data_IF_066322834416
#
_entry.id   IF_066322834416
#
_cell.length_a   1.000
_cell.length_b   1.000
_cell.length_c   1.000
_cell.angle_alpha   90.00
_cell.angle_beta   90.00
_cell.angle_gamma   90.00
#
_symmetry.space_group_name_H-M   'P 1'
#
loop_
_entity.id
_entity.type
_entity.pdbx_description
1 polymer ?
#
# COMPACT_ATOMS: atom_id res chain seq x y z
N UNK A 1 -76.77 -28.14 109.96
CA UNK A 1 -76.84 -26.97 110.05
C UNK A 1 -76.99 -26.67 108.55
N UNK A 2 -78.00 -26.01 108.39
CA UNK A 2 -78.02 -25.01 106.81
C UNK A 2 -77.14 -23.93 106.60
N UNK A 3 -76.59 -23.88 105.63
CA UNK A 3 -75.16 -23.02 105.79
C UNK A 3 -74.05 -23.38 104.46
N UNK A 4 -74.57 -24.25 104.10
CA UNK A 4 -73.15 -23.78 102.63
C UNK A 4 -73.36 -23.24 101.26
N UNK A 5 -73.50 -21.94 101.67
CA UNK A 5 -72.86 -20.78 100.21
C UNK A 5 -72.76 -21.52 99.39
N UNK A 6 -73.06 -21.99 98.05
CA UNK A 6 -72.66 -22.50 97.08
C UNK A 6 -72.60 -20.66 96.35
N UNK A 7 -70.95 -20.55 96.56
CA UNK A 7 -70.17 -19.65 96.26
C UNK A 7 -69.10 -19.95 95.32
N UNK A 8 -69.58 -20.05 94.19
CA UNK A 8 -68.83 -20.76 92.67
C UNK A 8 -69.86 -21.06 91.90
N UNK A 9 -69.79 -20.74 91.00
CA UNK A 9 -70.50 -21.50 89.37
C UNK A 9 -69.06 -22.44 89.11
N UNK A 10 -69.26 -23.58 89.45
CA UNK A 10 -68.56 -24.50 89.27
C UNK A 10 -68.15 -24.55 87.46
N UNK A 11 -67.01 -24.40 87.60
CA UNK A 11 -66.80 -24.32 85.74
C UNK A 11 -66.28 -25.30 84.74
N UNK A 12 -66.84 -26.26 85.70
CA UNK A 12 -67.09 -27.81 84.99
C UNK A 12 -68.27 -28.44 85.07
N UNK A 13 -69.57 -27.54 85.11
CA UNK A 13 -70.73 -27.78 85.23
C UNK A 13 -71.57 -26.93 84.08
N UNK A 14 -70.54 -26.44 83.01
CA UNK A 14 -71.73 -25.64 82.10
C UNK A 14 -72.08 -26.35 80.99
N UNK A 15 -72.74 -27.53 81.08
CA UNK A 15 -73.44 -27.92 79.72
C UNK A 15 -74.03 -27.42 78.94
N UNK A 16 -74.61 -26.37 78.86
CA UNK A 16 -75.66 -25.54 77.49
C UNK A 16 -74.25 -24.54 77.18
N UNK A 17 -73.68 -24.34 76.26
CA UNK A 17 -72.74 -23.81 75.43
C UNK A 17 -73.28 -23.32 74.30
N UNK A 18 -72.45 -21.55 73.84
CA UNK A 18 -72.82 -21.31 72.45
C UNK A 18 -71.30 -20.92 71.95
N UNK A 19 -71.43 -20.82 70.61
CA UNK A 19 -70.14 -19.71 69.91
C UNK A 19 -70.54 -18.45 69.57
N UNK A 20 -69.57 -17.29 69.92
CA UNK A 20 -69.76 -15.92 70.00
C UNK A 20 -68.80 -15.78 69.03
N UNK A 21 -69.15 -14.65 68.11
CA UNK A 21 -67.85 -13.92 67.61
C UNK A 21 -67.17 -14.51 66.57
N UNK A 22 -67.49 -15.37 65.99
CA UNK A 22 -67.08 -16.34 65.08
C UNK A 22 -66.83 -15.80 63.80
N UNK A 23 -65.44 -15.84 63.06
CA UNK A 23 -65.09 -15.23 61.74
C UNK A 23 -64.45 -16.08 60.97
N UNK A 24 -65.06 -16.33 59.73
CA UNK A 24 -65.26 -17.06 58.61
C UNK A 24 -63.77 -16.60 58.28
N UNK A 25 -62.70 -17.56 58.11
CA UNK A 25 -61.02 -16.86 57.00
C UNK A 25 -61.63 -16.82 55.66
N UNK A 26 -60.84 -15.73 55.67
CA UNK A 26 -60.79 -15.57 54.03
C UNK A 26 -59.67 -15.99 53.47
N UNK A 27 -59.26 -15.42 52.23
CA UNK A 27 -58.28 -16.11 51.18
C UNK A 27 -57.01 -15.10 51.61
N UNK A 28 -57.05 -13.99 52.48
CA UNK A 28 -55.95 -13.76 53.18
C UNK A 28 -56.08 -12.96 53.64
N UNK A 29 -57.15 -13.14 54.40
CA UNK A 29 -57.39 -12.52 55.87
C UNK A 29 -57.91 -13.75 57.19
N UNK A 30 -57.03 -13.84 58.60
CA UNK A 30 -57.65 -14.78 59.05
C UNK A 30 -58.93 -14.67 59.95
N UNK A 31 -59.30 -16.27 60.28
CA UNK A 31 -60.53 -15.41 60.69
C UNK A 31 -60.32 -16.14 62.44
N UNK A 32 -61.99 -16.56 62.67
CA UNK A 32 -61.62 -16.54 64.52
C UNK A 32 -62.54 -17.55 64.72
N UNK A 33 -62.43 -19.02 65.56
CA UNK A 33 -62.88 -20.05 66.00
C UNK A 33 -64.44 -19.16 66.67
N UNK A 34 -64.63 -17.80 67.65
CA UNK A 34 -65.74 -17.67 68.74
C UNK A 34 -64.56 -18.58 69.69
N UNK A 35 -65.11 -17.57 70.51
CA UNK A 35 -65.30 -18.01 71.89
C UNK A 35 -66.30 -18.76 72.09
N UNK A 36 -66.39 -19.34 73.76
CA UNK A 36 -67.24 -20.52 73.93
C UNK A 36 -68.16 -19.41 75.27
N UNK A 37 -69.41 -19.31 75.55
CA UNK A 37 -70.20 -18.85 76.65
C UNK A 37 -71.36 -19.72 77.05
N UNK A 38 -71.20 -19.88 78.26
CA UNK A 38 -72.52 -20.18 79.12
C UNK A 38 -74.03 -19.72 78.53
N UNK A 39 -74.96 -20.88 78.07
CA UNK A 39 -76.32 -19.80 77.83
C UNK A 39 -76.90 -19.42 78.98
N UNK A 40 -76.97 -20.59 80.20
CA UNK A 40 -77.77 -20.20 81.62
C UNK A 40 -77.15 -18.95 82.07
N UNK A 41 -76.02 -18.53 82.11
CA UNK A 41 -75.94 -17.60 82.93
C UNK A 41 -74.75 -16.48 82.06
N UNK A 42 -74.19 -17.06 80.80
CA UNK A 42 -73.90 -15.38 79.92
C UNK A 42 -72.01 -15.53 80.27
N UNK A 43 -71.38 -16.56 81.26
CA UNK A 43 -70.12 -16.15 81.67
C UNK A 43 -69.16 -16.83 80.16
N UNK A 44 -67.79 -16.90 79.84
CA UNK A 44 -67.30 -16.91 78.82
C UNK A 44 -66.69 -18.39 79.98
N UNK A 45 -66.80 -19.10 79.09
CA UNK A 45 -65.71 -20.25 79.65
C UNK A 45 -64.94 -21.16 78.49
N UNK A 46 -64.75 -20.51 78.03
CA UNK A 46 -63.54 -20.65 76.71
C UNK A 46 -63.04 -19.51 75.62
N UNK A 47 -61.91 -19.33 74.88
CA UNK A 47 -61.68 -18.50 74.49
C UNK A 47 -61.25 -19.31 73.37
N UNK A 48 -61.87 -18.63 72.15
CA UNK A 48 -61.49 -19.10 70.35
C UNK A 48 -60.12 -19.32 70.39
N UNK A 49 -59.73 -19.30 69.18
CA UNK A 49 -58.34 -19.71 68.55
C UNK A 49 -58.10 -18.61 66.98
N UNK A 50 -57.22 -17.70 66.86
CA UNK A 50 -56.79 -17.34 65.31
C UNK A 50 -57.13 -18.81 64.35
N UNK A 51 -58.11 -18.79 63.37
CA UNK A 51 -58.12 -19.58 61.83
C UNK A 51 -57.01 -18.94 60.89
N UNK A 52 -56.41 -19.42 60.67
CA UNK A 52 -55.47 -19.24 59.15
C UNK A 52 -56.27 -18.51 58.16
N UNK A 53 -55.80 -18.09 57.16
CA UNK A 53 -56.26 -17.69 56.03
C UNK A 53 -56.49 -18.96 55.30
N UNK A 54 -57.56 -18.80 54.74
CA UNK A 54 -58.06 -20.16 53.83
C UNK A 54 -57.01 -20.22 52.22
N UNK A 55 -56.43 -19.39 52.25
CA UNK A 55 -55.90 -19.28 50.62
C UNK A 55 -56.77 -19.36 49.58
N UNK A 56 -56.25 -19.11 48.48
CA UNK A 56 -56.88 -18.91 47.08
C UNK A 56 -57.06 -20.35 46.34
N UNK A 57 -58.56 -20.28 45.87
CA UNK A 57 -58.75 -21.32 45.38
C UNK A 57 -58.80 -20.96 43.86
N UNK A 58 -57.64 -20.63 42.82
CA UNK A 58 -57.15 -20.85 41.81
C UNK A 58 -57.73 -21.24 40.77
N UNK A 59 -59.05 -20.97 39.85
CA UNK A 59 -58.81 -21.74 38.49
C UNK A 59 -58.66 -20.84 37.08
N UNK A 60 -58.46 -21.51 36.45
CA UNK A 60 -58.25 -20.78 34.94
C UNK A 60 -59.47 -20.15 34.06
N UNK A 61 -58.92 -18.79 33.88
CA UNK A 61 -60.45 -17.77 33.34
C UNK A 61 -60.25 -17.41 31.85
N UNK A 62 -58.80 -17.22 31.89
CA UNK A 62 -58.32 -16.76 29.87
C UNK A 62 -57.06 -17.25 29.90
N UNK A 63 -57.44 -18.06 28.75
CA UNK A 63 -55.51 -18.54 28.26
C UNK A 63 -55.71 -18.03 26.93
N UNK A 64 -54.34 -17.46 26.79
CA UNK A 64 -53.82 -16.97 25.17
C UNK A 64 -52.62 -17.56 24.72
N UNK A 65 -52.65 -18.48 23.53
CA UNK A 65 -51.69 -19.08 23.10
C UNK A 65 -50.35 -18.67 22.93
N UNK A 66 -48.87 -18.98 23.01
CA UNK A 66 -47.61 -18.40 23.13
C UNK A 66 -47.92 -18.97 21.27
N UNK A 67 -46.50 -17.77 20.83
CA UNK A 67 -46.78 -17.99 19.53
C UNK A 67 -44.84 -18.03 18.97
N UNK A 68 -44.42 -18.20 17.90
CA UNK A 68 -42.80 -18.23 17.88
C UNK A 68 -42.31 -16.53 17.92
N UNK A 69 -43.40 -15.27 18.07
CA UNK A 69 -42.83 -14.29 18.19
C UNK A 69 -43.48 -13.68 19.33
N UNK A 70 -44.54 -13.73 20.27
CA UNK A 70 -44.82 -13.44 20.86
C UNK A 70 -45.07 -14.77 22.43
N UNK A 71 -44.91 -14.11 23.75
CA UNK A 71 -45.58 -14.97 25.02
C UNK A 71 -46.98 -15.45 24.97
N UNK A 72 -46.99 -15.85 25.03
CA UNK A 72 -48.60 -16.22 25.49
C UNK A 72 -48.90 -16.12 27.48
N UNK A 73 -50.17 -15.80 27.74
CA UNK A 73 -50.78 -15.96 29.05
C UNK A 73 -51.47 -16.58 29.50
N UNK A 74 -51.53 -16.87 30.89
CA UNK A 74 -52.56 -17.90 31.59
C UNK A 74 -53.08 -16.71 32.66
N UNK A 75 -54.26 -16.26 32.49
CA UNK A 75 -55.21 -15.83 33.91
C UNK A 75 -55.83 -16.43 35.12
N UNK A 76 -55.48 -16.63 35.98
CA UNK A 76 -56.43 -17.30 37.36
C UNK A 76 -57.11 -16.55 37.97
N UNK A 77 -58.36 -16.74 38.04
CA UNK A 77 -59.35 -15.98 39.18
C UNK A 77 -59.62 -16.71 40.11
N UNK A 78 -59.92 -16.07 41.29
CA UNK A 78 -60.15 -17.26 42.66
C UNK A 78 -61.40 -17.22 42.87
N UNK A 79 -62.04 -18.36 42.77
CA UNK A 79 -63.21 -18.33 42.92
C UNK A 79 -63.87 -18.18 44.20
N UNK A 80 -63.13 -17.68 45.00
CA UNK A 80 -63.95 -17.27 46.50
C UNK A 80 -63.80 -15.46 46.35
N UNK A 81 -63.12 -15.03 46.46
CA UNK A 81 -62.67 -13.71 46.27
C UNK A 81 -62.30 -12.98 44.72
N UNK A 82 -62.56 -13.56 43.75
CA UNK A 82 -62.43 -12.54 42.66
C UNK A 82 -60.93 -12.40 41.87
N UNK A 83 -59.92 -12.35 42.87
CA UNK A 83 -58.69 -11.69 42.77
C UNK A 83 -58.00 -12.33 41.47
N UNK A 84 -57.11 -11.85 40.59
CA UNK A 84 -56.34 -12.37 39.72
C UNK A 84 -55.38 -12.71 39.57
N UNK A 85 -54.63 -13.50 39.06
CA UNK A 85 -52.55 -13.41 38.96
C UNK A 85 -52.29 -14.02 37.60
N UNK A 86 -51.73 -13.59 37.01
CA UNK A 86 -51.43 -13.52 35.45
C UNK A 86 -49.73 -14.78 35.46
N UNK A 87 -49.75 -15.36 34.73
CA UNK A 87 -48.65 -15.99 34.26
C UNK A 87 -48.19 -16.31 32.83
N UNK A 88 -47.03 -16.11 32.31
CA UNK A 88 -46.24 -15.82 31.42
C UNK A 88 -45.84 -17.63 30.86
N UNK A 89 -46.20 -17.45 29.52
CA UNK A 89 -46.00 -18.96 28.64
C UNK A 89 -44.72 -18.64 27.57
N UNK A 90 -43.80 -18.67 28.03
CA UNK A 90 -42.76 -18.97 27.04
C UNK A 90 -43.20 -18.66 25.28
N UNK A 91 -42.72 -17.80 24.61
CA UNK A 91 -42.18 -18.28 23.55
C UNK A 91 -42.61 -19.56 23.04
N UNK A 92 -43.13 -20.02 22.00
CA UNK A 92 -42.58 -21.53 21.05
C UNK A 92 -41.18 -21.37 20.64
N UNK A 93 -40.54 -22.40 20.56
CA UNK A 93 -38.96 -22.88 19.88
C UNK A 93 -39.49 -21.95 18.21
N UNK A 94 -38.41 -21.27 18.16
CA UNK A 94 -38.82 -20.80 16.37
C UNK A 94 -38.01 -22.00 15.37
N UNK A 95 -38.81 -21.98 14.28
CA UNK A 95 -38.41 -23.55 13.06
C UNK A 95 -36.91 -23.04 13.24
N UNK A 96 -35.77 -23.86 13.12
CA UNK A 96 -34.50 -23.97 13.25
C UNK A 96 -34.45 -24.27 11.50
N UNK A 97 -33.84 -23.24 11.24
CA UNK A 97 -33.39 -23.25 9.45
C UNK A 97 -31.82 -22.85 9.19
N UNK A 98 -31.11 -23.24 8.63
CA UNK A 98 -30.05 -23.19 7.94
C UNK A 98 -30.24 -21.82 7.23
N UNK A 99 -29.24 -20.81 7.82
CA UNK A 99 -29.26 -19.48 6.76
C UNK A 99 -28.30 -19.58 5.68
N UNK A 100 -28.87 -19.76 4.43
CA UNK A 100 -28.22 -19.58 3.11
C UNK A 100 -28.28 -17.96 2.71
N UNK A 101 -27.37 -17.20 2.83
CA UNK A 101 -27.01 -15.30 2.61
C UNK A 101 -26.49 -15.56 0.90
N UNK A 102 -27.41 -14.94 0.29
CA UNK A 102 -26.51 -14.38 -1.00
C UNK A 102 -26.59 -12.72 -1.21
N UNK A 103 -25.82 -11.85 -1.98
CA UNK A 103 -25.50 -10.90 -1.97
C UNK A 103 -26.91 -9.94 -3.10
N UNK A 104 -27.72 -9.34 -2.46
CA UNK A 104 -28.09 -8.71 -3.43
C UNK A 104 -28.65 -7.12 -3.37
N UNK A 105 -27.78 -6.62 -3.02
CA UNK A 105 -27.50 -5.03 -3.53
C UNK A 105 -25.81 -4.67 -2.72
N UNK A 106 -25.56 -4.06 -3.76
CA UNK A 106 -24.06 -3.48 -3.34
C UNK A 106 -24.10 -1.84 -3.87
N UNK A 107 -23.56 -1.40 -3.13
CA UNK A 107 -22.87 0.11 -3.06
C UNK A 107 -21.46 -0.11 -3.50
N UNK A 108 -20.47 0.07 -4.80
CA UNK A 108 -19.40 0.22 -4.64
C UNK A 108 -18.70 0.91 -3.99
N UNK A 109 -17.37 0.26 -4.23
CA UNK A 109 -16.53 1.55 -3.19
C UNK A 109 -16.01 2.55 -4.11
N UNK A 110 -15.87 3.75 -3.94
CA UNK A 110 -15.14 4.78 -4.45
C UNK A 110 -13.66 5.16 -3.64
N UNK A 111 -13.01 6.27 -4.49
CA UNK A 111 -11.94 6.07 -3.62
C UNK A 111 -11.71 6.63 -2.38
N UNK A 112 -12.73 7.44 -1.80
CA UNK A 112 -12.27 8.29 -0.98
C UNK A 112 -13.69 7.59 0.05
N UNK A 113 -15.21 6.82 -0.36
CA UNK A 113 -15.84 6.22 0.57
C UNK A 113 -15.82 4.36 0.31
N UNK A 114 -16.13 4.11 1.33
CA UNK A 114 -16.15 2.22 1.54
C UNK A 114 -17.70 1.72 0.80
N UNK A 115 -17.45 0.92 0.05
CA UNK A 115 -18.72 0.39 -0.35
C UNK A 115 -19.23 -0.59 0.67
N UNK A 116 -20.23 -1.23 0.08
CA UNK A 116 -20.98 -2.08 1.21
C UNK A 116 -22.11 -3.77 0.46
N UNK A 117 -21.93 -4.60 0.54
CA UNK A 117 -22.27 -5.56 0.21
C UNK A 117 -23.41 -5.83 1.65
N UNK A 118 -24.50 -6.19 1.09
CA UNK A 118 -26.11 -6.28 1.51
C UNK A 118 -25.83 -8.26 1.24
N UNK A 119 -25.92 -8.61 2.61
CA UNK A 119 -26.21 -10.71 2.11
C UNK A 119 -27.50 -10.50 2.79
N UNK A 120 -28.58 -11.21 2.14
CA UNK A 120 -29.70 -11.43 2.83
C UNK A 120 -30.43 -12.86 2.56
N UNK A 121 -31.24 -13.78 3.60
CA UNK A 121 -31.71 -14.64 3.46
C UNK A 121 -33.20 -15.25 3.05
N UNK A 122 -33.42 -15.61 2.76
CA UNK A 122 -35.10 -16.10 2.30
C UNK A 122 -35.72 -16.03 3.94
N UNK A 123 -35.14 -15.80 4.72
CA UNK A 123 -36.01 -15.91 5.98
C UNK A 123 -36.49 -14.16 6.43
N UNK A 124 -35.59 -13.11 5.67
CA UNK A 124 -35.74 -12.16 6.17
C UNK A 124 -34.52 -11.12 7.03
N UNK A 125 -33.97 -12.35 7.32
CA UNK A 125 -32.90 -11.81 8.16
C UNK A 125 -31.66 -11.50 7.18
N UNK A 126 -30.83 -10.02 7.50
CA UNK A 126 -29.70 -9.84 6.51
C UNK A 126 -28.47 -8.76 7.40
N UNK A 127 -27.38 -9.21 6.94
CA UNK A 127 -26.19 -8.67 7.29
C UNK A 127 -25.48 -7.45 6.22
N UNK A 128 -24.81 -6.59 6.62
CA UNK A 128 -23.81 -5.98 5.52
C UNK A 128 -22.47 -5.87 6.08
N UNK A 129 -21.32 -6.10 4.73
CA UNK A 129 -20.22 -6.13 5.18
C UNK A 129 -19.40 -4.86 3.75
N UNK A 130 -18.83 -4.17 4.69
CA UNK A 130 -17.78 -2.69 4.00
C UNK A 130 -16.72 -3.53 3.56
N UNK A 131 -16.76 -2.83 2.30
CA UNK A 131 -15.44 -2.96 1.28
C UNK A 131 -15.01 -1.63 1.46
N UNK A 132 -13.44 -1.99 1.76
CA UNK A 132 -12.88 -0.52 1.89
C UNK A 132 -12.66 0.10 0.58
N UNK A 133 -12.60 1.31 0.65
CA UNK A 133 -12.62 2.51 -0.33
C UNK A 133 -10.91 1.97 -1.01
N UNK A 134 -11.49 2.15 -2.48
CA UNK A 134 -10.47 2.48 -3.26
C UNK A 134 -8.80 2.72 -3.40
N UNK A 135 -9.03 3.76 -2.33
CA UNK A 135 -7.80 5.13 -2.26
C UNK A 135 -7.76 5.67 -3.70
N UNK A 136 -6.70 6.60 -3.73
CA UNK A 136 -6.40 7.22 -4.70
C UNK A 136 -5.43 6.51 -5.52
N UNK A 137 -5.15 6.27 -7.30
CA UNK A 137 -4.22 5.58 -7.88
C UNK A 137 -4.02 6.89 -8.35
N UNK A 138 -3.17 7.53 -7.95
CA UNK A 138 -2.20 9.33 -8.89
C UNK A 138 -1.72 8.73 -9.72
N UNK A 139 -1.30 9.75 -10.71
CA UNK A 139 0.02 9.63 -11.81
C UNK A 139 0.08 10.95 -11.83
N UNK A 140 1.53 10.85 -12.18
CA UNK A 140 2.08 12.54 -11.81
C UNK A 140 2.72 12.94 -13.24
N UNK A 141 2.55 14.04 -13.15
CA UNK A 141 3.23 14.69 -14.27
C UNK A 141 3.45 16.10 -14.08
N UNK A 142 4.70 16.96 -14.73
CA UNK A 142 5.40 17.69 -14.88
C UNK A 142 4.45 19.18 -15.48
N UNK A 143 3.75 19.75 -15.17
CA UNK A 143 2.81 20.60 -15.93
C UNK A 143 3.80 22.32 -15.49
N UNK A 144 4.66 21.91 -15.54
CA UNK A 144 6.00 23.33 -15.39
C UNK A 144 7.20 22.51 -14.89
N UNK A 145 8.15 22.89 -15.95
CA UNK A 145 9.10 22.87 -15.40
C UNK A 145 10.02 23.44 -14.26
N UNK A 146 10.60 23.18 -12.98
CA UNK A 146 11.48 24.55 -12.39
C UNK A 146 12.32 24.81 -13.31
N UNK A 147 12.73 26.18 -12.66
CA UNK A 147 14.15 26.90 -12.97
C UNK A 147 14.73 27.24 -11.82
N UNK A 148 15.98 27.70 -12.41
CA UNK A 148 16.93 28.76 -11.33
C UNK A 148 16.05 29.98 -10.11
N UNK A 149 15.18 30.46 -10.78
CA UNK A 149 14.26 31.76 -10.48
C UNK A 149 12.92 31.54 -10.03
N UNK A 150 12.34 29.80 -10.38
CA UNK A 150 10.96 29.80 -10.20
C UNK A 150 10.64 28.10 -9.94
N UNK A 151 9.91 27.92 -8.57
CA UNK A 151 8.98 26.58 -8.76
C UNK A 151 8.84 25.89 -9.83
N UNK A 152 8.82 24.65 -10.04
CA UNK A 152 8.26 23.48 -11.03
C UNK A 152 6.71 23.55 -10.39
N UNK A 153 6.40 22.54 -10.97
CA UNK A 153 4.84 22.15 -10.19
C UNK A 153 5.00 20.79 -11.04
N UNK A 154 4.76 19.88 -9.91
CA UNK A 154 4.21 18.07 -10.38
C UNK A 154 2.78 18.27 -10.01
N UNK A 155 1.91 17.69 -11.04
CA UNK A 155 0.84 17.59 -10.69
C UNK A 155 0.03 16.41 -10.50
N UNK A 156 -0.39 15.83 -10.05
CA UNK A 156 -0.86 14.32 -9.58
C UNK A 156 -2.45 14.27 -9.82
N UNK A 157 -2.72 13.44 -10.40
CA UNK A 157 -4.08 13.27 -10.94
C UNK A 157 -4.48 11.94 -10.51
N UNK A 158 -5.47 11.53 -10.47
CA UNK A 158 -6.19 10.58 -9.73
C UNK A 158 -7.05 9.72 -10.97
N UNK A 159 -6.97 8.56 -11.13
CA UNK A 159 -7.06 7.95 -12.77
C UNK A 159 -8.46 7.60 -12.95
N UNK A 160 -9.01 7.77 -11.45
CA UNK A 160 -10.12 7.03 -11.17
C UNK A 160 -11.47 7.93 -11.16
N UNK A 161 -11.11 9.11 -10.22
CA UNK A 161 -11.93 9.80 -9.56
C UNK A 161 -11.60 11.02 -10.24
N UNK A 162 -10.42 11.61 -10.75
CA UNK A 162 -9.91 12.74 -11.57
C UNK A 162 -9.68 13.74 -10.85
N UNK A 163 -9.37 13.30 -9.16
CA UNK A 163 -9.07 13.97 -8.07
C UNK A 163 -7.57 14.37 -8.37
N UNK A 164 -7.18 15.71 -8.32
CA UNK A 164 -5.90 16.35 -8.79
C UNK A 164 -5.68 17.73 -7.25
N UNK A 165 -4.17 17.14 -7.16
CA UNK A 165 -3.40 18.34 -6.61
C UNK A 165 -2.27 18.23 -6.93
N UNK A 166 -1.53 19.41 -6.85
CA UNK A 166 -0.21 20.09 -7.19
C UNK A 166 0.93 20.41 -5.80
N UNK A 167 2.24 19.61 -6.23
CA UNK A 167 3.02 20.04 -5.34
C UNK A 167 3.97 20.94 -5.95
N UNK A 168 4.86 21.88 -5.33
CA UNK A 168 5.49 22.73 -6.09
C UNK A 168 7.23 21.85 -6.43
N UNK A 169 7.68 21.97 -6.93
CA UNK A 169 9.07 20.91 -7.77
C UNK A 169 9.76 22.48 -7.18
N UNK A 170 11.11 22.22 -6.34
CA UNK A 170 11.81 22.87 -5.61
C UNK A 170 12.70 23.56 -6.84
N UNK A 171 13.05 25.25 -6.52
CA UNK A 171 14.02 25.91 -7.65
C UNK A 171 14.87 24.87 -7.67
N UNK A 172 15.49 25.09 -9.32
CA UNK A 172 16.97 24.68 -9.61
C UNK A 172 17.77 25.39 -8.95
N UNK A 173 19.06 24.49 -8.07
CA UNK A 173 20.19 25.42 -7.25
C UNK A 173 20.51 26.75 -8.32
N UNK A 174 20.64 27.93 -7.73
CA UNK A 174 20.98 28.91 -8.41
C UNK A 174 22.61 29.36 -8.18
N UNK A 175 23.45 28.47 -9.17
CA UNK A 175 24.58 28.76 -9.92
C UNK A 175 25.07 30.31 -10.24
N UNK A 176 25.22 30.92 -8.85
CA UNK A 176 25.79 32.49 -9.17
C UNK A 176 27.23 32.06 -8.77
N UNK A 177 28.23 32.23 -9.35
CA UNK A 177 29.40 32.56 -9.42
C UNK A 177 30.19 32.53 -10.79
N UNK A 178 30.13 34.27 -11.16
CA UNK A 178 31.80 34.94 -12.06
C UNK A 178 31.76 34.47 -13.58
N UNK A 179 30.67 35.84 -13.99
CA UNK A 179 31.08 36.18 -15.12
C UNK A 179 32.75 36.30 -15.52
N UNK A 180 33.12 36.57 -16.57
CA UNK A 180 34.06 37.13 -17.64
C UNK A 180 33.45 37.26 -18.32
N UNK A 181 33.85 38.69 -18.64
CA UNK A 181 34.50 39.67 -19.14
C UNK A 181 34.37 40.34 -20.79
N UNK A 182 33.66 41.15 -20.73
CA UNK A 182 33.25 41.76 -21.72
C UNK A 182 34.57 42.42 -22.44
N UNK A 183 34.69 41.75 -23.69
CA UNK A 183 35.47 42.62 -24.86
C UNK A 183 35.09 42.84 -25.89
N UNK A 184 34.34 44.14 -26.44
CA UNK A 184 34.39 44.21 -28.09
C UNK A 184 35.43 44.70 -28.95
N UNK A 185 35.59 44.35 -29.91
CA UNK A 185 34.83 45.28 -31.43
C UNK A 185 34.69 44.92 -32.22
N UNK A 186 33.50 45.62 -32.97
CA UNK A 186 33.61 46.46 -33.79
C UNK A 186 32.85 46.41 -35.26
N UNK A 187 32.41 47.31 -35.67
CA UNK A 187 31.38 46.94 -37.21
C UNK A 187 32.28 46.90 -37.96
N UNK A 188 31.70 46.09 -39.31
CA UNK A 188 31.14 46.99 -40.66
C UNK A 188 30.93 45.41 -41.84
N UNK A 189 29.62 46.06 -41.86
CA UNK A 189 29.33 45.13 -43.53
C UNK A 189 29.50 46.45 -44.90
N UNK A 190 29.06 46.10 -46.01
CA UNK A 190 29.29 44.39 -46.42
C UNK A 190 30.12 44.70 -47.89
N UNK A 191 30.23 44.02 -48.60
CA UNK A 191 30.95 43.78 -50.08
C UNK A 191 31.04 42.49 -50.84
N UNK A 192 30.35 42.40 -51.80
CA UNK A 192 30.71 40.58 -52.67
C UNK A 192 31.81 40.24 -53.10
N UNK A 193 31.68 39.03 -53.69
CA UNK A 193 32.11 38.46 -54.75
C UNK A 193 32.44 36.95 -54.72
N UNK A 194 31.66 36.15 -54.75
CA UNK A 194 31.28 34.52 -55.11
C UNK A 194 32.88 34.25 -56.26
N UNK A 195 33.71 33.36 -56.52
CA UNK A 195 32.83 31.86 -56.34
C UNK A 195 33.99 31.08 -55.64
N UNK A 196 33.01 29.66 -55.08
CA UNK A 196 33.40 28.08 -55.84
C UNK A 196 33.88 27.46 -54.61
N UNK A 197 32.65 26.65 -54.55
CA UNK A 197 33.29 25.27 -53.60
C UNK A 197 32.45 25.32 -52.29
N UNK A 198 30.92 24.63 -53.40
CA UNK A 198 29.74 24.11 -52.64
C UNK A 198 30.44 22.39 -52.48
N UNK A 199 30.28 22.18 -50.79
CA UNK A 199 30.76 20.90 -50.47
C UNK A 199 29.32 20.86 -49.33
N UNK A 200 28.37 20.76 -50.13
CA UNK A 200 26.62 20.59 -49.61
C UNK A 200 26.73 18.95 -48.58
N UNK A 201 27.26 18.98 -47.62
CA UNK A 201 26.34 18.03 -46.87
C UNK A 201 25.64 17.36 -47.10
N UNK A 202 25.21 16.08 -47.77
CA UNK A 202 24.41 15.50 -48.50
C UNK A 202 23.86 15.02 -47.19
N UNK A 203 22.97 15.77 -46.46
CA UNK A 203 22.32 15.02 -45.26
C UNK A 203 21.11 13.63 -45.76
N UNK A 204 21.70 12.96 -45.65
CA UNK A 204 20.96 11.38 -45.93
C UNK A 204 19.70 11.29 -45.76
N UNK A 205 18.55 10.93 -46.68
CA UNK A 205 17.32 10.48 -46.45
C UNK A 205 16.89 10.46 -44.75
N UNK A 206 16.10 10.50 -44.78
CA UNK A 206 15.43 10.65 -43.12
C UNK A 206 15.11 9.06 -43.24
N UNK A 207 15.70 8.65 -41.93
CA UNK A 207 15.52 6.76 -41.55
C UNK A 207 16.44 5.85 -41.83
N UNK A 208 17.62 6.73 -42.65
CA UNK A 208 18.72 6.05 -43.09
C UNK A 208 19.97 6.66 -41.96
N UNK A 209 20.46 5.34 -41.06
CA UNK A 209 21.66 5.96 -40.17
C UNK A 209 22.46 5.96 -40.90
N UNK A 210 23.56 6.91 -40.45
CA UNK A 210 25.10 7.58 -41.08
C UNK A 210 26.33 7.32 -40.03
N UNK A 211 27.34 7.08 -40.45
CA UNK A 211 28.52 7.90 -38.89
C UNK A 211 28.64 8.80 -39.00
N UNK A 212 28.74 9.61 -38.38
CA UNK A 212 28.87 11.06 -37.75
C UNK A 212 30.47 11.37 -38.12
N UNK A 213 30.36 12.44 -38.59
CA UNK A 213 31.94 13.02 -39.18
C UNK A 213 32.69 12.61 -40.08
N UNK A 214 31.96 11.56 -40.85
CA UNK A 214 32.57 11.08 -42.18
C UNK A 214 31.48 10.93 -43.71
N UNK A 215 31.92 12.06 -44.49
CA UNK A 215 31.14 11.73 -45.70
C UNK A 215 30.93 10.73 -46.54
N UNK A 216 29.32 10.42 -46.51
CA UNK A 216 28.81 9.08 -47.41
C UNK A 216 29.06 7.78 -46.86
N UNK A 217 29.24 7.72 -45.77
CA UNK A 217 29.12 6.37 -45.02
C UNK A 217 27.95 6.36 -44.14
N UNK A 218 26.93 5.91 -45.21
CA UNK A 218 25.06 5.69 -44.95
C UNK A 218 24.54 3.97 -44.68
N UNK A 219 23.81 3.84 -43.96
CA UNK A 219 23.10 2.78 -44.14
C UNK A 219 24.07 1.86 -43.49
N UNK A 220 23.49 0.48 -43.10
CA UNK A 220 23.73 -0.36 -42.31
C UNK A 220 25.11 -1.04 -42.51
N UNK A 221 24.86 -1.38 -44.44
CA UNK A 221 26.09 -1.96 -44.64
C UNK A 221 27.46 -1.44 -45.05
N UNK A 222 27.50 -0.02 -44.25
CA UNK A 222 28.53 0.11 -44.70
C UNK A 222 29.00 0.62 -42.93
N UNK A 223 27.97 0.73 -42.06
CA UNK A 223 28.26 0.26 -40.77
C UNK A 223 29.05 -0.74 -40.29
N UNK A 224 28.25 -1.90 -40.76
CA UNK A 224 28.89 -2.85 -40.55
C UNK A 224 30.65 -3.64 -40.50
N UNK A 225 30.73 -2.64 -42.82
CA UNK A 225 32.19 -2.91 -42.92
C UNK A 225 33.00 -2.20 -41.99
N UNK A 226 32.42 -1.09 -41.25
CA UNK A 226 33.54 -0.11 -40.44
C UNK A 226 33.79 -0.85 -39.29
N UNK A 227 32.43 -1.42 -38.54
CA UNK A 227 32.75 -2.48 -37.55
C UNK A 227 33.96 -3.27 -37.94
N UNK A 228 33.76 -3.94 -39.26
CA UNK A 228 34.64 -5.07 -39.13
C UNK A 228 36.21 -5.02 -39.04
N UNK A 229 36.31 -3.22 -39.98
CA UNK A 229 37.36 -2.95 -39.73
C UNK A 229 38.33 -1.51 -38.60
N UNK A 230 37.02 -1.57 -37.49
CA UNK A 230 37.81 -1.10 -36.67
C UNK A 230 38.31 -1.45 -35.68
N UNK A 231 39.53 -0.81 -34.65
CA UNK A 231 40.50 -1.28 -34.02
C UNK A 231 39.65 -1.85 -32.62
N UNK A 232 40.35 -2.72 -32.08
CA UNK A 232 40.50 -2.21 -29.79
C UNK A 232 40.32 -1.38 -29.95
N UNK A 233 39.37 -1.08 -28.47
CA UNK A 233 39.61 -0.09 -28.09
C UNK A 233 38.58 1.67 -28.48
N UNK A 234 38.24 0.97 -29.75
CA UNK A 234 37.38 2.80 -30.70
C UNK A 234 36.05 2.60 -30.63
N UNK A 235 35.66 3.82 -30.77
CA UNK A 235 34.25 4.62 -30.76
C UNK A 235 33.71 4.25 -32.30
N UNK A 236 32.41 4.13 -32.45
CA UNK A 236 31.70 4.15 -33.96
C UNK A 236 30.46 5.07 -33.47
N UNK A 237 30.56 6.20 -33.55
CA UNK A 237 29.21 7.27 -33.91
C UNK A 237 28.14 6.82 -35.21
N UNK A 238 27.20 6.19 -34.78
CA UNK A 238 25.52 6.29 -35.65
C UNK A 238 24.93 7.26 -35.28
N UNK A 239 24.83 8.01 -36.43
CA UNK A 239 23.91 9.06 -36.02
C UNK A 239 22.51 8.16 -36.79
N UNK A 240 21.02 7.78 -35.96
CA UNK A 240 20.04 7.07 -36.51
C UNK A 240 19.44 7.93 -37.61
N UNK A 241 19.08 8.91 -37.59
CA UNK A 241 18.72 9.54 -38.78
C UNK A 241 17.06 9.59 -38.63
N UNK A 242 16.58 8.98 -37.15
CA UNK A 242 15.06 9.25 -36.96
C UNK A 242 14.78 7.43 -37.51
N UNK A 243 15.85 6.66 -37.59
CA UNK A 243 14.89 5.12 -37.24
C UNK A 243 15.44 4.91 -35.76
N UNK A 244 14.85 4.12 -35.31
CA UNK A 244 14.64 3.45 -34.15
C UNK A 244 15.20 2.15 -33.84
N UNK A 245 15.02 1.31 -34.62
CA UNK A 245 15.56 0.04 -35.02
C UNK A 245 17.15 -0.29 -35.32
N UNK A 246 17.59 -1.27 -34.64
CA UNK A 246 19.04 -1.53 -34.80
C UNK A 246 19.35 -3.18 -35.41
N UNK A 247 19.28 -3.64 -36.34
CA UNK A 247 19.36 -4.65 -36.89
C UNK A 247 20.53 -5.76 -35.84
N UNK A 248 20.00 -6.74 -35.87
CA UNK A 248 20.55 -7.80 -34.69
C UNK A 248 22.23 -7.88 -35.39
N UNK A 249 22.15 -7.84 -36.66
CA UNK A 249 23.62 -8.44 -36.98
C UNK A 249 25.23 -6.94 -36.89
N UNK A 250 23.86 -5.69 -36.72
CA UNK A 250 25.39 -4.97 -36.12
C UNK A 250 26.04 -5.01 -34.51
N UNK A 251 25.07 -6.09 -34.20
CA UNK A 251 25.57 -6.72 -32.58
C UNK A 251 26.79 -7.59 -32.76
N UNK A 252 26.42 -8.34 -33.73
CA UNK A 252 27.05 -9.81 -34.10
C UNK A 252 28.39 -9.26 -35.03
N UNK A 253 28.62 -8.51 -35.23
CA UNK A 253 29.50 -8.32 -35.82
C UNK A 253 30.84 -7.67 -35.00
N UNK A 254 30.60 -7.03 -33.84
CA UNK A 254 30.99 -6.19 -32.87
C UNK A 254 31.01 -7.58 -31.54
N UNK A 255 30.89 -8.52 -31.52
CA UNK A 255 30.86 -9.75 -30.84
C UNK A 255 32.23 -9.78 -30.12
N UNK A 256 32.46 -9.76 -28.67
CA UNK A 256 33.33 -10.41 -28.18
C UNK A 256 34.56 -9.27 -28.75
N UNK A 257 34.47 -8.21 -29.28
CA UNK A 257 35.80 -7.31 -29.58
C UNK A 257 35.11 -5.66 -28.74
N UNK A 258 36.39 -5.44 -28.03
CA UNK A 258 36.81 -3.95 -27.42
C UNK A 258 36.18 -2.54 -28.78
N UNK A 259 35.05 -2.67 -28.98
CA UNK A 259 34.43 -2.09 -29.82
C UNK A 259 33.34 -1.35 -29.40
N UNK A 260 33.52 -0.08 -28.80
CA UNK A 260 31.86 0.64 -29.05
C UNK A 260 31.50 1.45 -29.80
N UNK A 261 29.81 0.65 -30.23
CA UNK A 261 28.84 1.74 -30.71
C UNK A 261 28.17 2.49 -30.21
N UNK A 262 27.85 3.49 -30.54
CA UNK A 262 26.88 4.36 -30.14
C UNK A 262 26.13 4.56 -31.08
N UNK A 263 25.17 4.61 -30.54
CA UNK A 263 23.22 5.13 -31.56
C UNK A 263 22.76 6.81 -31.01
N UNK A 264 23.22 7.47 -31.74
CA UNK A 264 22.32 8.68 -31.79
C UNK A 264 20.67 8.40 -31.57
N UNK A 265 20.22 8.92 -30.94
CA UNK A 265 18.66 8.45 -31.68
C UNK A 265 17.99 9.95 -31.78
N UNK A 266 18.55 11.22 -31.15
CA UNK A 266 17.96 12.87 -31.58
C UNK A 266 18.02 12.98 -29.95
N UNK A 267 17.28 13.98 -29.66
CA UNK A 267 16.96 14.72 -28.85
C UNK A 267 17.65 13.83 -27.09
N UNK A 268 19.01 13.86 -27.68
CA UNK A 268 19.78 14.08 -26.24
C UNK A 268 19.35 12.41 -25.87
N UNK A 269 19.21 11.88 -26.74
CA UNK A 269 19.34 10.34 -26.35
C UNK A 269 20.29 9.64 -26.94
N UNK A 270 21.08 8.88 -26.32
CA UNK A 270 22.19 8.20 -26.68
C UNK A 270 22.88 7.10 -26.59
N UNK A 271 22.35 5.55 -26.85
CA UNK A 271 23.01 4.92 -26.54
C UNK A 271 24.05 3.69 -26.83
N UNK A 272 24.52 3.00 -26.17
CA UNK A 272 26.15 2.58 -26.15
C UNK A 272 26.18 1.16 -26.19
N UNK A 273 26.67 0.22 -27.19
CA UNK A 273 27.12 -0.99 -26.77
C UNK A 273 28.42 -1.32 -27.12
N UNK A 274 29.08 -1.81 -25.80
CA UNK A 274 30.30 -2.45 -26.42
C UNK A 274 30.25 -3.71 -26.72
N UNK A 275 31.28 -4.04 -27.69
CA UNK A 275 31.29 -5.61 -28.37
C UNK A 275 31.49 -6.98 -27.40
N UNK A 276 32.05 -6.67 -25.90
CA UNK A 276 32.77 -7.19 -25.34
C UNK A 276 31.44 -7.50 -23.78
N UNK A 277 30.06 -7.31 -23.82
CA UNK A 277 28.82 -7.52 -22.99
C UNK A 277 28.36 -8.43 -24.15
N UNK A 278 28.40 -8.21 -25.53
CA UNK A 278 27.64 -8.63 -26.22
C UNK A 278 27.96 -10.48 -26.46
N UNK A 279 27.69 -11.36 -25.79
CA UNK A 279 27.51 -12.47 -26.00
C UNK A 279 26.40 -13.76 -26.13
N UNK A 280 25.33 -13.22 -26.37
CA UNK A 280 24.39 -14.15 -27.29
C UNK A 280 24.76 -14.65 -28.56
N UNK A 281 24.56 -15.53 -28.81
CA UNK A 281 24.92 -16.90 -29.70
C UNK A 281 24.05 -15.98 -31.47
N UNK A 282 23.32 -15.02 -31.33
CA UNK A 282 23.13 -13.94 -32.06
C UNK A 282 21.99 -13.22 -31.57
N UNK A 283 21.89 -11.93 -31.85
CA UNK A 283 21.44 -10.44 -31.67
C UNK A 283 19.97 -11.02 -32.48
N UNK A 284 18.93 -10.43 -31.74
CA UNK A 284 17.85 -9.89 -32.54
C UNK A 284 17.89 -8.77 -33.07
N UNK A 285 16.82 -8.20 -33.72
CA UNK A 285 16.70 -6.81 -34.44
C UNK A 285 15.93 -5.97 -33.03
N UNK A 286 16.77 -4.95 -32.62
CA UNK A 286 16.49 -4.07 -31.08
C UNK A 286 15.86 -2.56 -31.39
N UNK A 287 14.37 -2.48 -31.03
CA UNK A 287 14.34 -0.87 -31.25
C UNK A 287 14.31 -0.18 -29.70
N UNK A 288 15.00 0.86 -29.68
CA UNK A 288 16.34 1.72 -29.04
C UNK A 288 15.47 2.97 -28.97
N UNK A 289 13.60 2.77 -29.19
CA UNK A 289 12.68 3.92 -29.10
C UNK A 289 12.89 4.08 -27.39
N UNK A 290 12.98 5.82 -26.94
CA UNK A 290 12.86 5.68 -25.66
C UNK A 290 11.65 6.38 -25.05
N UNK A 291 10.48 6.06 -24.81
CA UNK A 291 9.48 7.07 -24.43
C UNK A 291 9.56 7.81 -22.93
N UNK A 292 9.66 8.57 -22.87
CA UNK A 292 9.90 10.31 -21.51
C UNK A 292 8.23 10.30 -21.37
N UNK A 293 8.04 10.36 -20.05
CA UNK A 293 6.75 10.91 -19.26
C UNK A 293 5.36 10.39 -19.96
N UNK A 294 6.01 8.91 -19.57
CA UNK A 294 4.73 7.83 -19.25
C UNK A 294 4.32 7.71 -18.02
N UNK A 295 3.28 7.20 -18.10
CA UNK A 295 2.39 6.83 -16.80
C UNK A 295 1.95 5.54 -16.75
N UNK A 296 3.24 4.97 -16.79
CA UNK A 296 2.98 3.30 -17.17
C UNK A 296 2.97 2.56 -15.87
N UNK A 297 3.90 3.43 -14.86
CA UNK A 297 3.96 2.74 -13.82
C UNK A 297 3.33 3.34 -12.51
N UNK A 298 2.67 3.10 -11.78
CA UNK A 298 1.50 3.73 -10.62
C UNK A 298 2.21 4.94 -9.77
N UNK A 299 1.63 6.06 -9.57
CA UNK A 299 2.80 6.88 -8.85
C UNK A 299 2.82 6.50 -7.33
N UNK A 300 1.84 5.78 -6.67
CA UNK A 300 2.17 5.27 -5.24
C UNK A 300 3.16 4.11 -5.32
N UNK A 301 3.75 3.32 -6.32
CA UNK A 301 4.89 2.62 -6.04
C UNK A 301 5.95 3.66 -6.45
N UNK A 302 5.64 4.32 -7.65
CA UNK A 302 7.46 5.55 -7.87
C UNK A 302 7.98 5.93 -5.94
N UNK A 303 6.57 6.55 -5.29
CA UNK A 303 6.76 7.59 -4.78
C UNK A 303 7.34 6.68 -3.33
N UNK A 304 6.83 5.06 -3.20
CA UNK A 304 6.77 4.67 -2.43
C UNK A 304 8.77 4.26 -1.71
N UNK A 305 9.48 4.56 -3.29
CA UNK A 305 10.82 4.16 -3.38
C UNK A 305 11.52 5.65 -3.95
N UNK A 306 10.75 6.54 -3.80
CA UNK A 306 11.49 7.35 -4.53
C UNK A 306 11.34 8.47 -3.20
N UNK A 307 10.51 8.34 -2.01
CA UNK A 307 10.25 9.12 -1.45
C UNK A 307 9.67 10.54 -1.80
N UNK A 308 8.93 10.32 -3.16
CA UNK A 308 8.36 11.66 -3.51
C UNK A 308 9.60 12.76 -4.49
N UNK A 309 10.57 11.90 -4.23
CA UNK A 309 11.76 12.69 -4.93
C UNK A 309 11.12 12.95 -6.46
N UNK A 310 11.74 13.52 -6.86
CA UNK A 310 12.05 13.94 -8.69
C UNK A 310 12.62 13.06 -9.22
N UNK A 311 11.43 11.99 -10.05
CA UNK A 311 11.76 11.12 -11.09
C UNK A 311 11.12 11.07 -12.35
N UNK A 312 11.88 10.15 -13.12
CA UNK A 312 11.28 10.68 -14.77
C UNK A 312 11.10 8.65 -14.86
N UNK A 313 9.70 8.88 -15.03
CA UNK A 313 9.38 7.34 -16.42
C UNK A 313 9.49 7.44 -17.35
N UNK A 314 10.29 6.39 -17.84
CA UNK A 314 10.81 6.03 -18.88
C UNK A 314 10.53 4.48 -19.56
N UNK A 315 9.50 3.90 -20.75
CA UNK A 315 9.52 3.48 -21.59
C UNK A 315 10.03 2.63 -22.88
N UNK A 316 10.90 1.60 -22.74
CA UNK A 316 11.48 1.23 -24.03
C UNK A 316 10.56 0.58 -24.61
N UNK A 317 10.29 0.93 -26.18
CA UNK A 317 8.82 0.05 -27.28
C UNK A 317 9.22 -1.13 -27.48
N UNK A 318 10.51 -2.02 -26.67
CA UNK A 318 10.68 -3.41 -26.78
C UNK A 318 10.22 -4.28 -25.24
N UNK A 319 9.65 -5.10 -25.27
CA UNK A 319 9.70 -6.28 -24.24
C UNK A 319 10.71 -7.28 -24.26
N UNK A 320 11.34 -7.71 -23.34
CA UNK A 320 12.55 -8.55 -22.93
C UNK A 320 13.84 -8.53 -22.68
N UNK A 321 14.97 -9.47 -22.50
CA UNK A 321 16.35 -9.34 -22.70
C UNK A 321 16.61 -9.22 -24.00
N UNK A 322 17.62 -8.02 -23.79
CA UNK A 322 18.39 -7.61 -24.99
C UNK A 322 19.36 -8.34 -25.51
N UNK A 323 20.07 -9.41 -24.51
CA UNK A 323 20.81 -10.44 -24.52
C UNK A 323 22.39 -9.53 -24.57
N UNK A 324 22.24 -8.56 -24.35
CA UNK A 324 23.67 -7.90 -23.94
C UNK A 324 23.43 -6.54 -22.97
N UNK A 325 24.39 -5.34 -22.25
CA UNK A 325 24.06 -4.81 -21.99
C UNK A 325 24.30 -3.13 -22.59
N UNK A 326 23.45 -2.81 -22.40
CA UNK A 326 23.23 -1.28 -23.06
C UNK A 326 23.24 -0.32 -22.46
N UNK A 327 23.94 0.93 -22.35
CA UNK A 327 23.93 2.07 -21.84
C UNK A 327 23.37 3.17 -22.24
N UNK A 328 22.22 3.34 -21.65
CA UNK A 328 21.38 4.94 -21.88
C UNK A 328 22.36 5.78 -21.84
N UNK A 329 22.78 6.74 -22.12
CA UNK A 329 23.49 8.52 -21.91
C UNK A 329 21.42 9.56 -22.17
N UNK A 330 21.23 9.90 -21.16
CA UNK A 330 20.41 10.39 -20.92
C UNK A 330 20.10 11.64 -20.61
N UNK A 331 19.86 13.12 -20.61
CA UNK A 331 20.05 14.34 -20.38
C UNK A 331 18.68 14.38 -19.22
N UNK A 332 19.21 14.25 -18.01
CA UNK A 332 18.83 14.73 -16.75
C UNK A 332 18.53 16.36 -16.40
N UNK A 333 19.33 16.76 -16.37
CA UNK A 333 19.54 18.57 -16.90
C UNK A 333 20.79 18.87 -16.37
N UNK A 334 21.68 20.15 -16.66
CA UNK A 334 22.77 20.32 -15.70
C UNK A 334 22.72 20.13 -14.25
N UNK A 335 21.79 20.91 -14.11
CA UNK A 335 20.83 21.23 -12.45
C UNK A 335 21.04 19.92 -12.07
N UNK A 336 21.14 18.92 -12.28
CA UNK A 336 21.45 17.67 -11.61
C UNK A 336 23.07 17.26 -11.71
N UNK A 337 23.77 17.92 -12.41
CA UNK A 337 25.09 17.56 -12.16
C UNK A 337 25.43 17.20 -10.14
N UNK A 338 26.33 16.40 -10.26
CA UNK A 338 26.60 15.73 -9.02
C UNK A 338 25.33 14.79 -8.06
N UNK A 339 24.30 14.61 -9.01
CA UNK A 339 23.44 14.03 -7.82
C UNK A 339 23.68 13.11 -8.48
N UNK A 340 22.86 11.83 -7.80
CA UNK A 340 23.02 10.20 -7.90
C UNK A 340 21.70 9.92 -8.72
N UNK A 341 21.78 9.42 -9.76
CA UNK A 341 19.93 8.81 -10.33
C UNK A 341 20.33 7.41 -10.31
N UNK A 342 19.51 6.94 -9.43
CA UNK A 342 19.25 5.86 -9.54
C UNK A 342 18.08 4.84 -10.63
N UNK A 343 18.08 4.30 -11.24
CA UNK A 343 17.40 3.29 -12.42
C UNK A 343 16.90 2.07 -11.63
N UNK A 344 15.16 1.88 -11.26
CA UNK A 344 14.86 1.32 -11.05
C UNK A 344 13.86 0.36 -12.19
N UNK A 345 13.87 -1.00 -12.15
CA UNK A 345 12.73 -1.86 -13.28
C UNK A 345 11.45 -1.54 -12.70
N UNK A 346 10.40 -1.66 -12.90
CA UNK A 346 8.98 -2.19 -12.83
C UNK A 346 8.76 -3.77 -13.25
N UNK A 347 8.38 -3.96 -12.30
CA UNK A 347 8.31 -5.95 -12.53
C UNK A 347 6.43 -5.62 -12.19
N UNK A 348 6.05 -6.11 -13.35
CA UNK A 348 4.57 -6.29 -13.49
C UNK A 348 3.98 -7.74 -12.84
N UNK A 349 5.24 -8.24 -12.44
CA UNK A 349 4.87 -9.23 -12.17
C UNK A 349 4.13 -9.58 -10.39
N UNK A 350 5.20 -8.82 -9.68
CA UNK A 350 5.00 -8.52 -8.31
C UNK A 350 4.40 -6.84 -8.59
N UNK A 351 4.35 -6.22 -9.09
CA UNK A 351 4.00 -4.95 -8.72
C UNK A 351 4.77 -3.61 -8.23
N UNK A 352 6.28 -4.40 -8.00
CA UNK A 352 6.77 -3.54 -7.14
C UNK A 352 8.50 -2.82 -8.35
N UNK A 353 9.19 -1.98 -8.02
CA UNK A 353 10.16 -1.37 -8.52
C UNK A 353 11.65 -1.97 -7.67
N UNK A 354 11.59 -2.66 -8.47
CA UNK A 354 13.29 -3.31 -8.46
C UNK A 354 14.76 -2.06 -9.03
N UNK A 355 15.60 -2.18 -7.74
CA UNK A 355 16.81 -1.17 -7.85
C UNK A 355 17.51 -2.23 -9.09
N UNK A 356 18.04 -1.44 -10.16
CA UNK A 356 18.78 -2.10 -11.21
C UNK A 356 20.41 -1.79 -10.99
N UNK A 357 20.19 0.07 -10.94
CA UNK A 357 21.93 0.38 -11.29
C UNK A 357 21.73 1.68 -10.64
N UNK A 358 22.86 2.56 -10.47
CA UNK A 358 23.12 4.34 -10.45
C UNK A 358 24.05 4.56 -10.99
N UNK A 359 24.05 5.68 -11.11
CA UNK A 359 25.29 6.63 -11.69
C UNK A 359 25.09 7.92 -11.18
N UNK A 360 26.07 8.64 -11.01
CA UNK A 360 26.23 10.40 -11.31
C UNK A 360 25.77 10.85 -12.36
N UNK A 361 25.08 11.85 -12.35
CA UNK A 361 24.86 12.79 -13.27
C UNK A 361 26.11 14.04 -13.65
N UNK A 362 26.44 13.84 -14.82
CA UNK A 362 27.64 13.72 -14.96
C UNK A 362 27.60 16.33 -15.14
N UNK A 363 28.50 17.02 -15.40
CA UNK A 363 28.60 17.82 -15.86
C UNK A 363 27.51 18.67 -16.44
N UNK A 364 27.39 18.04 -17.61
CA UNK A 364 26.65 18.02 -18.50
C UNK A 364 25.35 17.89 -18.81
N UNK A 365 24.77 17.33 -17.62
CA UNK A 365 23.56 17.23 -16.96
C UNK A 365 23.02 15.35 -17.79
N UNK A 366 23.55 14.55 -17.93
CA UNK A 366 23.71 13.71 -18.67
C UNK A 366 24.10 12.52 -17.93
N UNK A 367 23.20 11.69 -17.69
CA UNK A 367 23.78 10.35 -17.28
C UNK A 367 23.64 9.05 -17.83
N UNK A 368 24.78 7.79 -17.34
CA UNK A 368 25.00 6.70 -17.98
C UNK A 368 24.46 5.67 -17.37
N UNK A 369 23.22 4.75 -18.06
CA UNK A 369 22.43 3.91 -16.70
C UNK A 369 22.59 2.65 -17.96
N UNK A 370 22.73 1.52 -16.93
CA UNK A 370 23.04 0.38 -18.09
C UNK A 370 21.60 -0.15 -18.00
N UNK A 371 20.71 -1.53 -18.81
CA UNK A 371 19.84 -1.95 -19.18
C UNK A 371 20.39 -3.35 -19.96
N UNK A 372 19.66 -4.31 -19.52
CA UNK A 372 19.40 -5.58 -20.33
C UNK A 372 18.29 -6.11 -20.71
N UNK A 373 17.53 -5.36 -20.72
CA UNK A 373 16.02 -5.99 -21.09
C UNK A 373 15.25 -4.70 -21.29
N UNK A 374 13.98 -4.61 -22.29
CA UNK A 374 13.60 -3.47 -22.86
C UNK A 374 11.86 -3.79 -21.41
N UNK A 375 11.94 -2.74 -20.96
CA UNK A 375 10.18 -2.44 -20.03
C UNK A 375 10.37 -1.01 -19.63
N UNK A 376 9.29 -0.95 -18.85
CA UNK A 376 9.01 0.32 -17.75
C UNK A 376 10.14 0.42 -16.64
N UNK A 377 10.61 1.14 -16.81
CA UNK A 377 11.43 1.57 -15.40
C UNK A 377 11.70 3.58 -15.16
N UNK A 378 11.61 3.84 -13.80
CA UNK A 378 12.23 4.92 -12.74
C UNK A 378 13.18 5.23 -12.99
N UNK A 379 13.56 6.37 -13.60
CA UNK A 379 14.71 6.80 -13.17
C UNK A 379 14.75 8.55 -11.71
N UNK A 380 15.30 7.89 -10.56
CA UNK A 380 15.16 8.62 -9.31
C UNK A 380 16.40 9.39 -9.25
N UNK A 381 16.18 10.48 -8.95
CA UNK A 381 17.12 11.60 -8.68
C UNK A 381 17.34 12.13 -7.37
N UNK A 382 18.01 11.16 -6.22
CA UNK A 382 18.77 11.36 -5.03
C UNK A 382 19.91 12.04 -4.97
N UNK A 383 19.42 13.80 -4.33
CA UNK A 383 19.84 14.79 -3.33
C UNK A 383 20.24 14.27 -1.75
N UNK A 384 21.98 14.28 -1.79
CA UNK A 384 22.00 14.20 -0.11
C UNK A 384 21.48 16.09 -0.05
N UNK A 385 20.12 15.66 0.52
CA UNK A 385 19.70 16.76 1.36
C UNK A 385 21.06 16.71 2.30
N UNK A 386 22.00 17.55 2.71
CA UNK A 386 22.65 17.35 4.01
C UNK A 386 21.78 18.32 5.11
N UNK A 387 20.38 17.59 5.46
CA UNK A 387 19.79 18.76 6.74
C UNK A 387 21.07 18.59 7.95
N UNK A 388 21.57 20.12 7.43
CA UNK A 388 22.18 20.98 8.77
C UNK A 388 21.02 21.05 9.90
N UNK A 389 20.93 20.26 10.70
CA UNK A 389 19.94 19.90 11.78
C UNK A 389 20.94 20.88 12.80
N UNK A 390 20.86 22.34 13.19
CA UNK A 390 21.57 22.77 14.10
C UNK A 390 20.55 22.48 15.24
N UNK A 391 21.35 22.11 16.33
CA UNK A 391 20.18 22.54 17.53
C UNK A 391 19.37 21.55 18.19
N UNK A 392 19.82 20.57 18.36
CA UNK A 392 19.10 20.14 19.55
C UNK A 392 19.64 19.80 20.66
N UNK A 393 18.95 20.85 21.61
CA UNK A 393 19.18 20.65 23.44
C UNK A 393 19.31 19.77 24.32
N UNK A 394 20.53 19.38 24.28
CA UNK A 394 20.90 18.10 25.37
C UNK A 394 20.23 18.28 26.85
N UNK A 395 19.44 17.69 27.34
CA UNK A 395 19.60 16.92 28.73
C UNK A 395 20.33 16.39 29.44
N UNK A 396 21.08 16.82 30.48
CA UNK A 396 22.19 16.45 31.35
C UNK A 396 21.58 15.15 32.24
N UNK A 397 22.61 13.96 31.84
CA UNK A 397 22.64 13.23 32.96
C UNK A 397 23.95 12.87 33.46
N UNK A 398 24.49 12.64 34.93
CA UNK A 398 25.82 13.13 35.12
C UNK A 398 26.44 11.68 35.62
N UNK A 399 27.83 12.11 35.35
CA UNK A 399 28.83 11.52 36.43
C UNK A 399 29.66 10.20 36.02
N UNK A 400 30.57 10.02 35.50
CA UNK A 400 32.05 8.91 35.17
C UNK A 400 32.04 7.97 35.94
N UNK A 401 32.86 7.16 36.19
CA UNK A 401 34.39 7.07 35.25
C UNK A 401 34.57 5.91 35.10
N UNK A 402 35.95 5.34 34.09
CA UNK A 402 36.57 4.27 33.79
C UNK A 402 36.92 3.68 32.76
N UNK A 403 37.48 3.95 31.54
CA UNK A 403 38.76 3.26 31.19
C UNK A 403 39.24 3.56 30.39
N UNK A 404 40.48 4.42 29.92
CA UNK A 404 41.83 3.99 29.38
C UNK A 404 42.14 3.83 27.96
N UNK A 405 43.08 4.53 27.34
CA UNK A 405 44.31 4.20 26.45
C UNK A 405 43.60 4.93 25.11
N UNK A 406 44.42 5.83 24.70
CA UNK A 406 45.86 6.42 24.11
C UNK A 406 45.63 5.88 22.36
N UNK A 407 46.22 7.18 21.74
CA UNK A 407 46.99 6.63 20.56
C UNK A 407 46.49 7.47 19.74
N UNK A 408 46.71 8.71 19.12
CA UNK A 408 47.76 9.50 18.15
C UNK A 408 47.75 9.84 16.66
N UNK A 409 47.49 11.01 16.55
CA UNK A 409 47.42 11.91 15.74
C UNK A 409 48.99 11.48 14.87
N UNK A 410 49.00 11.42 13.78
CA UNK A 410 50.35 11.97 12.41
C UNK A 410 49.51 12.68 11.74
N UNK A 411 50.45 13.89 11.05
CA UNK A 411 50.20 14.94 10.92
C UNK A 411 50.82 14.98 9.03
N UNK A 412 49.99 15.70 7.80
CA UNK A 412 49.90 16.06 6.65
C UNK A 412 51.34 16.23 6.06
N UNK A 413 51.97 15.98 4.93
CA UNK A 413 52.05 17.65 3.97
C UNK A 413 51.44 17.31 2.75
N UNK A 414 51.26 18.81 1.97
CA UNK A 414 50.76 18.64 0.80
C UNK A 414 51.75 19.24 0.00
N UNK A 415 52.00 18.84 -0.97
CA UNK A 415 52.58 19.35 -2.81
C UNK A 415 51.99 19.49 -3.28
N UNK A 416 51.59 20.36 -4.32
CA UNK A 416 50.81 20.78 -5.22
C UNK A 416 51.07 20.93 -6.56
N UNK A 417 50.88 20.35 -7.75
CA UNK A 417 51.58 20.84 -9.12
C UNK A 417 50.30 20.63 -10.28
N UNK A 418 49.97 21.72 -11.30
CA UNK A 418 48.72 22.19 -11.78
C UNK A 418 48.69 21.37 -12.73
N UNK A 419 47.86 21.37 -13.30
CA UNK A 419 46.97 21.24 -14.99
C UNK A 419 46.87 20.26 -15.67
N UNK A 420 45.90 19.90 -15.67
CA UNK A 420 45.09 19.34 -17.45
C UNK A 420 44.24 18.39 -17.32
N UNK A 421 42.72 18.59 -17.87
CA UNK A 421 41.76 17.42 -17.83
C UNK A 421 41.54 16.03 -19.40
N UNK A 422 41.93 14.86 -19.46
CA UNK A 422 41.20 14.35 -20.16
C UNK A 422 41.25 13.05 -19.32
N UNK A 423 40.43 12.55 -19.18
CA UNK A 423 39.55 11.58 -18.28
C UNK A 423 39.33 10.31 -19.43
N UNK A 424 39.95 9.00 -19.21
CA UNK A 424 39.29 7.79 -19.55
C UNK A 424 38.50 7.56 -18.48
N UNK A 425 37.45 7.22 -18.70
CA UNK A 425 36.52 6.16 -18.01
C UNK A 425 37.25 4.92 -17.90
N UNK A 426 37.48 4.19 -16.57
CA UNK A 426 37.74 2.67 -16.63
C UNK A 426 37.06 2.55 -15.39
N UNK A 427 35.95 1.72 -15.77
CA UNK A 427 34.63 0.99 -14.83
C UNK A 427 35.48 0.07 -14.43
N UNK A 428 35.57 -0.07 -12.76
CA UNK A 428 36.26 -0.85 -12.00
C UNK A 428 34.65 -1.84 -11.47
N UNK A 429 34.93 -3.05 -12.10
CA UNK A 429 33.77 -4.47 -11.50
C UNK A 429 34.02 -4.13 -10.12
N UNK A 430 33.27 -4.19 -9.13
CA UNK A 430 32.87 -4.69 -7.89
C UNK A 430 31.31 -5.27 -7.47
N UNK A 431 31.32 -6.43 -8.25
CA UNK A 431 30.11 -6.82 -8.28
C UNK A 431 30.01 -8.46 -7.12
N UNK A 432 29.70 -7.96 -5.85
CA UNK A 432 29.27 -9.04 -5.41
C UNK A 432 28.38 -10.46 -5.11
N UNK A 433 28.89 -11.62 -6.04
CA UNK A 433 27.91 -12.63 -6.02
C UNK A 433 27.91 -13.42 -5.00
N UNK A 434 26.55 -13.40 -4.17
CA UNK A 434 26.27 -14.32 -3.29
C UNK A 434 24.79 -15.59 -4.01
N UNK A 435 25.65 -16.72 -4.30
CA UNK A 435 25.16 -17.69 -4.52
C UNK A 435 24.49 -18.24 -3.81
N UNK A 436 23.03 -18.54 -4.36
CA UNK A 436 22.14 -19.87 -3.82
C UNK A 436 22.14 -20.92 -4.57
N UNK A 437 22.81 -21.91 -4.04
CA UNK A 437 22.53 -23.50 -4.23
C UNK A 437 21.50 -24.22 -4.38
N UNK A 438 20.61 -24.35 -4.89
CA UNK A 438 19.55 -25.15 -5.01
C UNK A 438 20.02 -26.57 -5.19
N UNK A 439 20.05 -27.56 -4.11
CA UNK A 439 20.24 -28.84 -3.73
C UNK A 439 19.35 -29.36 -4.29
N UNK A 440 18.84 -30.79 -5.08
CA UNK A 440 17.95 -31.30 -5.42
C UNK A 440 18.07 -32.54 -4.32
N UNK A 441 17.79 -33.10 -3.67
CA UNK A 441 17.62 -34.33 -3.39
C UNK A 441 16.35 -35.02 -3.68
N UNK A 442 16.24 -36.17 -4.78
CA UNK A 442 15.81 -36.86 -4.80
C UNK A 442 16.06 -38.11 -3.66
N UNK A 443 14.82 -38.68 -3.27
CA UNK A 443 14.91 -39.89 -2.66
C UNK A 443 13.53 -40.74 -3.16
N UNK A 444 13.89 -41.59 -3.63
CA UNK A 444 12.97 -43.25 -4.90
C UNK A 444 13.02 -44.23 -3.08
N UNK A 445 12.31 -44.67 -3.32
CA UNK A 445 11.94 -46.51 -3.00
C UNK A 445 12.08 -46.47 -1.71
N UNK A 446 10.90 -47.30 -0.55
CA UNK A 446 10.46 -48.71 -1.37
C UNK A 446 9.75 -49.28 0.02
N UNK A 447 8.32 -49.81 -0.48
CA UNK A 447 7.97 -50.97 -0.34
C UNK A 447 7.68 -51.17 1.14
N UNK A 448 6.66 -51.60 1.78
CA UNK A 448 6.28 -52.17 3.21
C UNK A 448 4.81 -52.57 3.41
N UNK A 449 4.68 -53.98 2.77
CA UNK A 449 3.08 -54.13 3.07
C UNK A 449 2.92 -54.77 4.61
N UNK A 450 1.65 -54.60 4.94
CA UNK A 450 1.13 -55.02 5.95
C UNK A 450 -0.40 -54.55 6.66
N UNK A 451 -1.24 -55.32 6.47
CA UNK A 451 -2.07 -56.12 6.35
C UNK A 451 -2.68 -56.38 7.43
N UNK A 452 -4.28 -56.38 7.40
CA UNK A 452 -5.42 -56.70 8.38
C UNK A 452 -5.65 -56.23 9.87
N UNK A 453 -6.48 -55.97 10.42
CA UNK A 453 -8.11 -56.80 10.01
C UNK A 453 -9.32 -55.43 10.20
#
# INVERSE_FOLDING_TARGET
MCGTEYTGKDSANHMHTEIRGAIKAGCTSDGYSGDIYCTDCGAKTGSGRAVPAAGHDWHVTREEAATTTSEGRRIYTCSKCGQTREESIPKLPQPSHTHSYSPRETKAATCTENGVVTYSCSCGDSYTQNTAALGHSYRSEVTKQPTASAEGVMTYTCGRCGHSYTRPIAKLPNTETQQPGTEQPGTSQPGDTEPGGNTEETRPDTGIPFIKGEDGKTGWDVIRAEEEQAQEGSTINVDMNGTTVVPGDIFDSIRGRDITVTFDMGGGILWSVNGKEVITDKAGDIDFSVKTETNAIPVDIVNNVTGERYSIQISLAHEGEFGFTAVLSIGLGKENAGYTASLYYYNESTGELEFICSDEVAEDGTVSLAFTHASDYVIAIDGEQEEESGNATEPEQPDTPDKDSTGQAEESPQTGQAWRPWWIIVVGALVVIMGIGVFFVVKKGKDGDSGQV
#
